data_IF_640472768687
#
_entry.id   IF_640472768687
#
_cell.length_a   1.000
_cell.length_b   1.000
_cell.length_c   1.000
_cell.angle_alpha   90.00
_cell.angle_beta   90.00
_cell.angle_gamma   90.00
#
_symmetry.space_group_name_H-M   'P 1'
#
loop_
_entity.id
_entity.type
_entity.pdbx_description
1 polymer ?
#
# COMPACT_ATOMS: atom_id res chain seq x y z
N UNK A 1 -5.65 23.76 12.87
CA UNK A 1 -6.06 24.80 14.20
C UNK A 1 -4.86 25.50 14.92
N UNK A 2 -4.65 26.93 14.63
CA UNK A 2 -3.72 27.79 15.24
C UNK A 2 -3.99 28.41 16.76
N UNK A 3 -2.90 28.56 17.35
CA UNK A 3 -2.64 29.43 18.50
C UNK A 3 -1.24 29.83 18.08
N UNK A 4 -1.35 31.54 18.89
CA UNK A 4 0.33 32.01 18.75
C UNK A 4 0.64 32.91 20.38
N UNK A 5 1.70 32.69 21.11
CA UNK A 5 1.97 33.30 22.07
C UNK A 5 3.28 34.13 21.33
N UNK A 6 3.64 35.16 22.58
CA UNK A 6 4.82 35.97 22.62
C UNK A 6 6.23 35.65 22.53
N UNK A 7 5.83 34.56 24.44
CA UNK A 7 6.86 33.29 25.10
C UNK A 7 6.54 32.25 24.68
N UNK A 8 7.81 31.19 24.29
CA UNK A 8 7.02 29.76 24.28
C UNK A 8 6.10 28.97 24.65
N UNK A 9 6.28 29.50 26.45
CA UNK A 9 5.50 28.66 27.27
C UNK A 9 4.62 29.83 27.68
N UNK A 10 4.29 30.68 27.05
CA UNK A 10 3.15 32.27 27.69
C UNK A 10 1.96 31.59 27.24
N UNK A 11 0.75 32.48 27.53
CA UNK A 11 -0.55 32.44 26.77
C UNK A 11 -0.44 32.39 25.74
N UNK A 12 -1.47 31.71 25.32
CA UNK A 12 -1.43 31.51 23.53
C UNK A 12 -2.79 32.04 23.35
N UNK A 13 -3.18 33.42 22.25
CA UNK A 13 -4.05 33.67 22.01
C UNK A 13 -4.67 32.55 20.55
N UNK A 14 -5.82 32.11 20.59
CA UNK A 14 -6.29 31.14 19.44
C UNK A 14 -6.73 32.16 18.59
N UNK A 15 -5.91 31.81 17.60
CA UNK A 15 -6.65 32.02 16.15
C UNK A 15 -8.15 32.26 15.63
N UNK A 16 -8.75 33.60 15.75
CA UNK A 16 -10.11 33.92 15.44
C UNK A 16 -10.90 32.89 14.59
N UNK A 17 -10.46 32.76 13.48
CA UNK A 17 -10.59 32.00 11.94
C UNK A 17 -10.51 30.36 12.25
N UNK A 18 -10.27 30.05 13.55
CA UNK A 18 -10.11 28.34 13.88
C UNK A 18 -11.11 27.91 13.17
N UNK A 19 -11.02 26.64 12.10
CA UNK A 19 -9.48 25.36 11.83
C UNK A 19 -9.56 26.34 10.36
N UNK A 20 -7.68 26.86 10.43
CA UNK A 20 -7.12 27.46 9.41
C UNK A 20 -7.41 26.32 7.90
N UNK A 21 -7.38 25.01 7.98
CA UNK A 21 -7.88 24.64 6.99
C UNK A 21 -8.76 23.39 7.44
N UNK A 22 -9.66 22.96 6.78
CA UNK A 22 -10.46 21.91 7.40
C UNK A 22 -11.72 21.47 6.04
N UNK A 23 -11.55 20.20 5.71
CA UNK A 23 -12.97 19.68 5.11
C UNK A 23 -14.16 19.22 6.01
N UNK A 24 -14.36 19.59 7.46
CA UNK A 24 -15.27 19.03 8.37
C UNK A 24 -17.15 19.37 7.64
N UNK A 25 -17.05 20.80 7.02
CA UNK A 25 -18.32 21.18 6.31
C UNK A 25 -18.80 20.70 4.94
N UNK A 26 -18.04 19.46 4.31
CA UNK A 26 -17.88 19.13 3.22
C UNK A 26 -18.45 16.92 3.08
N UNK A 27 -18.90 17.25 2.56
CA UNK A 27 -19.01 15.45 2.65
C UNK A 27 -18.40 15.37 2.95
N UNK A 28 -18.27 13.92 3.66
CA UNK A 28 -17.46 12.70 3.61
C UNK A 28 -16.86 11.94 2.35
N UNK A 29 -17.35 12.14 1.79
CA UNK A 29 -17.24 11.24 -0.20
C UNK A 29 -16.47 12.07 -0.71
N UNK A 30 -16.46 13.72 -0.33
CA UNK A 30 -15.35 14.68 -1.11
C UNK A 30 -13.96 14.14 -1.67
N UNK A 31 -13.70 14.06 -2.76
CA UNK A 31 -12.29 13.69 -3.30
C UNK A 31 -11.02 13.55 -2.63
N UNK A 32 -11.00 14.57 -1.67
CA UNK A 32 -10.35 15.00 -0.83
C UNK A 32 -10.94 14.89 0.84
N UNK A 33 -10.56 14.09 1.27
CA UNK A 33 -11.51 14.65 2.81
C UNK A 33 -10.44 14.37 4.19
N UNK A 34 -11.32 14.59 5.48
CA UNK A 34 -9.96 14.37 6.44
C UNK A 34 -8.14 15.27 6.39
N UNK A 35 -9.14 16.46 6.02
CA UNK A 35 -7.98 16.66 5.77
C UNK A 35 -6.62 17.60 7.33
N UNK A 36 -5.46 17.45 7.17
CA UNK A 36 -5.11 18.12 8.84
C UNK A 36 -3.94 17.71 8.99
N UNK A 37 -3.50 17.63 10.49
CA UNK A 37 -2.02 17.74 10.31
C UNK A 37 -1.04 17.93 10.00
N UNK A 38 -0.96 19.32 9.44
CA UNK A 38 0.16 20.05 8.83
C UNK A 38 0.99 20.47 9.07
N UNK A 39 1.90 20.68 8.40
CA UNK A 39 3.18 21.41 9.06
C UNK A 39 3.32 22.73 7.72
N UNK A 40 4.07 23.81 7.93
CA UNK A 40 4.40 24.77 7.21
C UNK A 40 6.20 25.05 6.92
N UNK A 41 6.01 25.36 6.17
CA UNK A 41 7.35 25.41 4.55
C UNK A 41 7.23 26.77 4.38
N UNK A 42 8.64 27.51 4.31
CA UNK A 42 8.92 28.79 3.83
C UNK A 42 9.57 28.41 2.60
N UNK A 43 9.81 28.78 1.01
CA UNK A 43 10.46 28.69 -0.03
C UNK A 43 11.56 29.63 -0.05
N UNK A 44 12.48 29.68 -0.45
CA UNK A 44 13.72 30.54 -0.97
C UNK A 44 13.41 31.91 -1.48
N UNK A 45 12.12 31.75 -1.75
CA UNK A 45 11.63 33.23 -2.22
C UNK A 45 10.31 33.54 -1.52
N UNK A 46 10.50 32.98 -0.35
CA UNK A 46 9.43 33.84 0.15
C UNK A 46 8.33 33.39 0.72
N UNK A 47 7.76 32.38 -0.12
CA UNK A 47 6.25 31.74 -0.34
C UNK A 47 6.52 30.83 0.59
N UNK A 48 5.02 30.70 1.46
CA UNK A 48 4.75 29.68 2.51
C UNK A 48 3.83 28.65 1.62
N UNK A 49 4.33 27.41 2.18
CA UNK A 49 3.08 26.44 1.91
C UNK A 49 2.95 25.42 3.08
N UNK A 50 1.96 24.92 3.04
CA UNK A 50 1.57 24.08 3.86
C UNK A 50 1.62 22.55 3.78
N UNK A 51 2.38 21.28 4.17
CA UNK A 51 2.00 20.54 3.73
C UNK A 51 1.08 19.50 4.56
N UNK A 52 0.43 18.88 4.40
CA UNK A 52 -1.01 17.95 5.43
C UNK A 52 -1.48 16.59 4.75
N UNK A 53 -1.96 16.02 5.59
CA UNK A 53 -2.82 14.79 5.23
C UNK A 53 -4.12 14.86 4.81
N UNK A 54 -4.11 13.89 4.11
CA UNK A 54 -6.06 14.00 4.15
C UNK A 54 -5.89 12.40 3.16
N UNK A 55 -7.08 11.90 3.05
CA UNK A 55 -7.86 10.81 2.39
C UNK A 55 -8.02 11.03 1.03
N UNK A 56 -8.18 9.90 0.35
CA UNK A 56 -8.92 9.81 -1.13
C UNK A 56 -10.08 8.62 -1.18
N UNK A 57 -11.43 9.15 -0.28
CA UNK A 57 -12.54 8.40 0.44
C UNK A 57 -13.15 7.64 -1.80
N UNK A 58 -13.91 6.39 -1.52
CA UNK A 58 -14.65 6.33 -2.51
C UNK A 58 -16.16 5.71 -1.99
N UNK A 59 -17.17 4.89 -2.40
CA UNK A 59 -18.17 4.69 -1.87
C UNK A 59 -18.51 3.88 -0.40
N UNK A 60 -19.66 4.71 0.05
CA UNK A 60 -19.13 3.82 1.82
C UNK A 60 -18.17 4.59 2.43
N UNK A 61 -17.60 5.80 2.26
CA UNK A 61 -16.40 6.46 3.13
C UNK A 61 -15.08 5.38 3.28
N UNK A 62 -15.28 4.28 2.61
CA UNK A 62 -13.90 3.62 2.26
C UNK A 62 -12.97 4.30 1.63
N UNK A 63 -11.22 3.58 2.12
CA UNK A 63 -10.32 4.25 1.38
C UNK A 63 -9.42 3.84 1.58
N UNK A 64 -8.71 2.93 0.78
CA UNK A 64 -7.24 1.38 0.99
C UNK A 64 -5.98 2.48 0.86
N UNK A 65 -5.53 3.47 0.16
CA UNK A 65 -4.88 3.92 -0.14
C UNK A 65 -4.03 4.42 1.33
N UNK A 66 -4.93 4.73 2.76
CA UNK A 66 -4.29 5.44 3.88
C UNK A 66 -4.52 6.71 3.87
N UNK A 67 -4.13 7.63 4.30
CA UNK A 67 -3.33 8.54 4.46
C UNK A 67 -2.69 9.48 3.56
N UNK A 68 -2.33 10.01 2.57
CA UNK A 68 -1.54 10.75 2.16
C UNK A 68 -1.21 12.15 2.02
N UNK A 69 -0.31 12.77 1.67
CA UNK A 69 0.10 13.80 1.72
C UNK A 69 -0.31 14.92 0.58
N UNK A 70 -0.63 15.65 1.20
CA UNK A 70 -1.01 17.06 0.12
C UNK A 70 -0.35 18.33 0.71
N UNK A 71 0.09 19.10 -0.32
CA UNK A 71 0.48 20.72 0.11
C UNK A 71 -0.46 21.82 -0.94
N UNK A 72 -0.63 22.40 0.06
CA UNK A 72 -1.27 23.57 -0.47
C UNK A 72 -0.67 24.92 -0.12
N UNK A 73 -0.61 26.21 -0.77
CA UNK A 73 -0.27 27.60 -0.52
C UNK A 73 -0.95 28.25 0.57
N UNK A 74 -0.05 28.80 1.17
CA UNK A 74 -0.80 29.80 2.63
C UNK A 74 -0.40 31.04 2.53
N UNK A 75 -0.75 32.31 2.77
CA UNK A 75 -0.36 33.53 3.17
C UNK A 75 -0.73 34.00 4.55
N UNK A 76 0.15 35.17 5.10
CA UNK A 76 -0.07 35.96 6.11
C UNK A 76 -0.65 36.92 6.22
N UNK A 77 -1.81 36.83 6.73
CA UNK A 77 -2.78 38.19 6.97
C UNK A 77 -2.14 39.32 7.84
N UNK A 78 -2.46 40.71 7.35
CA UNK A 78 -2.45 41.57 8.11
C UNK A 78 -2.58 41.67 9.52
N UNK A 79 -3.18 40.99 10.65
CA UNK A 79 -3.57 40.65 11.86
C UNK A 79 -2.48 39.55 11.98
N UNK A 80 -1.62 38.85 11.12
CA UNK A 80 -0.17 38.22 11.49
C UNK A 80 -0.85 36.81 12.00
N UNK A 81 -1.76 35.88 11.24
CA UNK A 81 -2.63 34.69 11.24
C UNK A 81 -2.38 33.95 9.95
N UNK A 82 -2.06 33.02 9.40
CA UNK A 82 -2.28 32.17 8.16
C UNK A 82 -3.78 32.05 7.56
N UNK A 83 -3.83 32.02 6.37
CA UNK A 83 -4.75 31.12 5.56
C UNK A 83 -4.26 30.99 4.57
N UNK A 84 -5.21 29.46 4.45
CA UNK A 84 -4.52 28.97 3.01
C UNK A 84 -4.67 30.30 1.67
N UNK A 85 -4.33 29.76 0.78
CA UNK A 85 -4.05 30.75 -0.48
C UNK A 85 -4.40 30.52 -1.83
N UNK A 86 -6.08 29.43 -1.44
CA UNK A 86 -6.12 28.75 -2.77
C UNK A 86 -7.31 29.37 -3.20
N UNK A 87 -7.75 29.36 -4.29
CA UNK A 87 -9.57 29.76 -4.99
C UNK A 87 -10.34 29.82 -3.87
N UNK A 88 -10.57 28.98 -2.89
CA UNK A 88 -11.74 29.10 -2.09
C UNK A 88 -11.84 28.41 -0.61
N UNK A 89 -10.20 28.13 -0.43
CA UNK A 89 -9.33 27.83 0.83
C UNK A 89 -9.69 26.81 1.21
N UNK A 90 -9.89 25.78 0.15
CA UNK A 90 -10.06 24.18 0.09
C UNK A 90 -8.67 23.74 -0.53
N UNK A 91 -8.08 22.31 0.11
CA UNK A 91 -7.55 21.35 -0.77
C UNK A 91 -8.00 20.78 -1.72
N UNK A 92 -7.52 21.03 -3.10
CA UNK A 92 -7.60 20.59 -4.45
C UNK A 92 -6.73 19.62 -4.62
N UNK A 93 -7.04 18.65 -5.83
CA UNK A 93 -6.41 17.59 -6.43
C UNK A 93 -5.69 18.46 -7.18
N UNK A 94 -5.13 19.81 -7.69
CA UNK A 94 -4.17 20.45 -8.07
C UNK A 94 -4.09 21.71 -7.48
N UNK A 95 -3.33 22.46 -7.92
CA UNK A 95 -2.69 23.68 -7.31
C UNK A 95 -1.22 23.86 -7.89
N UNK A 96 -1.65 25.11 -7.74
CA UNK A 96 -0.03 25.91 -8.61
C UNK A 96 1.14 25.40 -8.15
N UNK A 97 2.13 25.76 -8.91
CA UNK A 97 3.67 25.66 -8.58
C UNK A 97 4.61 26.57 -7.63
N UNK A 98 5.21 26.21 -6.82
CA UNK A 98 5.87 27.60 -6.22
C UNK A 98 6.77 27.93 -7.15
N UNK A 99 7.00 29.13 -6.96
CA UNK A 99 8.25 29.78 -7.65
C UNK A 99 9.83 29.24 -7.35
N UNK A 100 9.75 27.79 -8.42
CA UNK A 100 11.37 27.65 -7.81
C UNK A 100 10.99 26.85 -9.26
N UNK A 101 12.07 26.64 -10.03
CA UNK A 101 12.73 25.92 -10.98
C UNK A 101 11.94 24.69 -10.71
N UNK A 102 11.75 24.27 -11.86
CA UNK A 102 11.31 22.79 -11.72
C UNK A 102 12.54 21.39 -12.18
N UNK A 103 12.67 20.63 -11.30
CA UNK A 103 13.75 19.62 -11.27
C UNK A 103 12.78 18.23 -12.01
N UNK A 104 13.79 17.69 -12.72
CA UNK A 104 13.43 16.29 -13.23
C UNK A 104 13.80 15.25 -12.30
N UNK A 105 12.98 14.53 -11.39
CA UNK A 105 13.31 13.22 -10.91
C UNK A 105 13.19 12.23 -11.35
N UNK A 106 14.70 11.52 -11.40
CA UNK A 106 14.35 10.14 -12.02
C UNK A 106 13.40 9.12 -11.58
N UNK A 107 12.85 8.87 -12.77
CA UNK A 107 11.53 8.10 -12.83
C UNK A 107 11.86 6.67 -12.52
N UNK A 108 11.27 6.27 -11.44
CA UNK A 108 11.49 4.99 -10.92
C UNK A 108 10.92 3.67 -11.89
N UNK A 109 11.83 2.64 -12.34
CA UNK A 109 11.24 1.65 -12.84
C UNK A 109 9.90 0.65 -12.07
N UNK A 110 8.98 0.95 -12.58
CA UNK A 110 7.61 -0.06 -12.43
C UNK A 110 7.63 -1.33 -12.29
N UNK A 111 8.82 -1.69 -13.04
CA UNK A 111 9.45 -3.07 -12.33
C UNK A 111 10.58 -3.03 -12.06
N UNK A 112 10.83 -4.41 -11.07
CA UNK A 112 12.01 -4.54 -10.03
C UNK A 112 12.24 -5.87 -10.08
N UNK A 113 13.41 -5.91 -11.11
CA UNK A 113 14.03 -7.68 -11.65
C UNK A 113 14.89 -7.79 -10.95
N UNK A 114 14.67 -7.42 -9.18
CA UNK A 114 15.72 -7.88 -8.20
C UNK A 114 17.36 -8.14 -8.38
N UNK A 115 17.94 -7.49 -9.67
CA UNK A 115 18.84 -7.33 -9.94
C UNK A 115 20.18 -6.36 -9.01
N UNK A 116 19.60 -5.90 -8.22
CA UNK A 116 20.62 -4.86 -7.53
C UNK A 116 20.94 -6.00 -6.19
N UNK A 117 22.24 -5.50 -5.69
CA UNK A 117 22.60 -6.34 -4.56
C UNK A 117 21.74 -5.45 -3.07
N UNK A 118 20.90 -4.78 -3.39
CA UNK A 118 20.13 -4.25 -1.59
C UNK A 118 18.64 -4.27 -2.64
N UNK A 119 17.16 -4.38 -1.95
CA UNK A 119 16.09 -4.23 -2.18
C UNK A 119 16.28 -2.41 -2.25
N UNK A 120 15.71 -2.08 -3.19
CA UNK A 120 14.67 -0.67 -3.09
C UNK A 120 14.19 -0.01 -2.40
N UNK A 121 14.05 1.11 -1.54
CA UNK A 121 13.80 1.78 -0.74
C UNK A 121 11.99 1.86 -0.89
N UNK A 122 11.30 1.04 -1.38
CA UNK A 122 10.00 0.93 -1.51
C UNK A 122 8.88 0.22 -1.12
N UNK A 123 10.58 -1.00 -0.75
CA UNK A 123 10.08 -1.92 0.01
C UNK A 123 9.72 -1.94 1.20
N UNK A 124 9.15 -2.75 1.66
CA UNK A 124 9.09 -2.74 3.08
C UNK A 124 8.79 -4.42 3.71
N UNK A 125 8.75 -4.09 5.09
CA UNK A 125 8.78 -5.78 5.94
C UNK A 125 7.50 -5.41 7.45
N UNK A 126 6.98 -6.62 7.24
CA UNK A 126 6.09 -6.17 8.74
C UNK A 126 6.72 -6.71 9.55
N UNK A 127 6.52 -5.30 10.86
CA UNK A 127 8.17 -5.51 11.95
C UNK A 127 9.44 -5.30 11.33
N UNK A 128 10.19 -4.85 12.78
CA UNK A 128 11.23 -5.57 12.37
C UNK A 128 11.95 -6.61 12.13
N UNK A 129 12.90 -7.34 11.30
CA UNK A 129 12.71 -8.09 11.26
C UNK A 129 14.04 -9.01 12.27
N UNK A 130 13.80 -10.23 12.81
CA UNK A 130 14.54 -10.59 13.61
C UNK A 130 15.79 -11.68 12.88
N UNK A 131 15.46 -12.46 11.95
CA UNK A 131 16.40 -13.25 11.45
C UNK A 131 16.09 -12.44 10.00
N UNK A 132 16.88 -13.30 8.86
CA UNK A 132 16.74 -12.73 7.57
C UNK A 132 16.25 -13.87 6.50
N UNK A 133 15.10 -13.87 6.29
CA UNK A 133 13.74 -14.64 5.52
C UNK A 133 14.09 -14.54 3.87
N UNK A 134 15.02 -13.30 3.67
CA UNK A 134 14.60 -12.82 2.41
C UNK A 134 16.33 -13.40 1.58
N UNK A 135 16.55 -13.55 0.34
CA UNK A 135 18.27 -13.04 -0.30
C UNK A 135 18.29 -12.66 -1.96
N UNK A 136 18.75 -12.02 -2.31
CA UNK A 136 19.15 -11.08 -3.37
C UNK A 136 20.07 -11.92 -4.32
N UNK A 137 20.84 -13.02 -3.32
CA UNK A 137 22.03 -13.39 -3.69
C UNK A 137 22.09 -14.71 -3.80
N UNK A 138 20.89 -15.72 -3.21
CA UNK A 138 21.15 -17.21 -3.45
C UNK A 138 21.11 -17.51 -4.69
N UNK A 139 19.97 -16.70 -5.79
CA UNK A 139 19.76 -16.38 -6.99
C UNK A 139 20.13 -15.10 -7.30
N UNK A 140 21.10 -14.85 -8.41
CA UNK A 140 20.66 -13.37 -8.83
C UNK A 140 19.76 -13.51 -10.14
N UNK A 141 19.17 -12.04 -9.60
CA UNK A 141 18.13 -11.60 -10.58
C UNK A 141 16.50 -12.59 -10.02
N UNK A 142 16.81 -12.68 -8.98
CA UNK A 142 15.28 -12.81 -7.75
C UNK A 142 15.64 -12.43 -6.62
N UNK A 143 14.16 -12.14 -6.19
CA UNK A 143 14.31 -12.57 -4.44
C UNK A 143 13.68 -13.72 -4.25
N UNK A 144 14.65 -14.24 -3.53
CA UNK A 144 14.27 -15.33 -2.68
C UNK A 144 13.55 -14.97 -1.30
N UNK A 145 12.08 -15.32 -1.13
CA UNK A 145 11.72 -15.78 0.44
C UNK A 145 11.81 -17.04 0.60
N UNK A 146 12.28 -17.32 2.17
CA UNK A 146 11.98 -18.74 3.02
C UNK A 146 10.60 -18.59 3.17
N UNK A 147 10.61 -20.11 3.69
CA UNK A 147 9.35 -20.45 4.11
C UNK A 147 9.29 -20.23 5.45
N UNK A 148 8.80 -18.85 6.23
CA UNK A 148 8.76 -19.38 7.42
C UNK A 148 7.74 -19.70 7.88
N UNK A 149 7.90 -20.21 9.52
CA UNK A 149 6.72 -20.48 10.33
C UNK A 149 5.41 -19.36 10.48
N UNK A 150 5.97 -18.66 10.57
CA UNK A 150 4.91 -17.16 10.41
C UNK A 150 3.97 -17.09 9.44
N UNK A 151 2.76 -16.57 10.06
CA UNK A 151 1.60 -16.33 8.95
C UNK A 151 1.15 -14.84 8.86
N UNK A 152 0.41 -14.66 7.59
CA UNK A 152 0.33 -13.10 7.71
C UNK A 152 -0.97 -12.65 8.61
N UNK A 153 -1.45 -13.29 9.40
CA UNK A 153 -2.60 -13.66 10.22
C UNK A 153 -2.68 -13.20 11.29
N UNK A 154 -0.80 -12.97 11.86
CA UNK A 154 -0.55 -13.05 13.27
C UNK A 154 -0.24 -11.63 13.25
N UNK A 155 0.18 -10.74 14.55
CA UNK A 155 1.31 -10.19 15.06
C UNK A 155 2.88 -11.09 14.98
N UNK A 156 3.45 -11.29 14.44
CA UNK A 156 4.86 -11.62 14.39
C UNK A 156 5.47 -11.14 12.81
N UNK A 157 6.80 -11.45 12.41
CA UNK A 157 7.90 -11.30 11.43
C UNK A 157 7.39 -12.25 10.47
N UNK A 158 6.34 -12.21 9.55
CA UNK A 158 6.16 -13.20 8.06
C UNK A 158 7.43 -12.86 7.37
N UNK A 159 7.46 -14.14 6.20
CA UNK A 159 8.03 -13.72 4.69
C UNK A 159 7.41 -13.06 4.19
N UNK A 160 7.37 -11.76 4.70
CA UNK A 160 7.08 -10.78 3.24
C UNK A 160 7.50 -9.87 2.98
N UNK A 161 7.39 -9.09 1.90
CA UNK A 161 7.52 -8.07 1.36
C UNK A 161 6.76 -7.34 0.39
N UNK A 162 6.41 -5.82 0.43
CA UNK A 162 5.58 -5.23 0.00
C UNK A 162 5.49 -3.60 0.09
N UNK A 163 5.01 -3.37 -1.28
CA UNK A 163 4.48 -1.99 -1.31
C UNK A 163 3.58 -1.23 -1.35
N UNK A 164 3.38 0.30 -0.87
CA UNK A 164 2.25 0.70 -0.48
C UNK A 164 1.46 0.61 -1.95
N UNK A 165 0.19 0.35 -1.35
CA UNK A 165 -0.58 0.75 -2.63
C UNK A 165 -0.78 2.58 -2.64
N UNK A 166 -0.41 2.77 -4.24
CA UNK A 166 -0.32 4.21 -4.32
C UNK A 166 -1.45 4.73 -5.28
N UNK A 167 -2.26 3.69 -5.88
CA UNK A 167 -3.32 3.90 -6.80
C UNK A 167 -4.49 3.70 -6.59
N UNK A 168 -5.55 4.27 -6.84
CA UNK A 168 -7.43 3.66 -6.76
C UNK A 168 -7.49 2.55 -8.09
N UNK A 169 -6.74 2.97 -9.26
CA UNK A 169 -6.50 2.12 -10.27
C UNK A 169 -5.66 1.33 -10.60
N UNK A 170 -5.37 0.12 -10.66
CA UNK A 170 -3.59 -0.24 -10.82
C UNK A 170 -3.88 -1.45 -10.93
N UNK A 171 -2.28 -1.95 -11.28
CA UNK A 171 -2.04 -3.35 -11.51
C UNK A 171 -0.92 -4.06 -10.87
N UNK A 172 -0.70 -5.02 -10.21
CA UNK A 172 0.49 -5.40 -9.56
C UNK A 172 0.81 -7.11 -10.03
N UNK A 173 1.91 -7.18 -10.56
CA UNK A 173 2.41 -8.70 -10.97
C UNK A 173 3.45 -8.99 -10.37
N UNK A 174 3.69 -10.73 -10.18
CA UNK A 174 5.10 -10.93 -9.93
C UNK A 174 5.01 -12.38 -10.74
N UNK A 175 6.32 -12.78 -10.91
CA UNK A 175 6.74 -14.18 -11.37
C UNK A 175 7.26 -15.07 -10.56
N UNK A 176 6.72 -15.85 -9.79
CA UNK A 176 6.95 -16.59 -8.76
C UNK A 176 7.47 -18.13 -9.40
N UNK A 177 8.33 -18.41 -9.21
CA UNK A 177 8.79 -20.29 -9.04
C UNK A 177 9.08 -20.38 -7.51
N UNK A 178 7.43 -21.67 -7.19
CA UNK A 178 7.65 -21.90 -6.36
C UNK A 178 7.29 -23.34 -6.18
N UNK A 179 7.43 -24.57 -5.55
CA UNK A 179 6.85 -26.44 -5.73
C UNK A 179 7.11 -26.65 -3.95
N UNK A 180 5.56 -26.27 -3.65
CA UNK A 180 5.11 -26.54 -2.27
C UNK A 180 5.59 -28.21 -2.53
N UNK A 181 5.90 -28.74 -0.97
CA UNK A 181 6.37 -30.27 -0.72
C UNK A 181 4.93 -30.68 -0.01
N UNK A 182 4.37 -29.61 1.25
CA UNK A 182 3.16 -30.70 1.82
C UNK A 182 1.89 -29.01 2.00
N UNK A 183 0.80 -29.21 2.41
CA UNK A 183 -0.15 -28.57 1.75
C UNK A 183 -0.46 -27.57 3.27
N UNK A 184 0.77 -27.40 3.94
CA UNK A 184 1.16 -26.47 4.75
C UNK A 184 2.34 -25.23 4.11
N UNK A 185 2.28 -25.45 3.10
CA UNK A 185 3.82 -24.75 2.56
C UNK A 185 3.03 -23.61 1.15
N UNK A 186 2.64 -22.51 1.36
CA UNK A 186 2.10 -21.40 0.51
C UNK A 186 3.25 -20.23 0.09
N UNK A 187 3.11 -19.88 -0.97
CA UNK A 187 3.85 -18.99 -1.37
C UNK A 187 2.41 -17.83 -2.37
N UNK A 188 2.87 -17.29 -2.79
CA UNK A 188 2.46 -15.67 -3.74
C UNK A 188 2.06 -14.49 -3.61
N UNK A 189 1.13 -13.58 -3.75
CA UNK A 189 0.74 -12.34 -3.25
C UNK A 189 -0.46 -12.25 -2.23
N UNK A 190 -0.10 -11.31 -1.66
CA UNK A 190 -1.29 -10.73 -0.27
C UNK A 190 -1.38 -9.10 -0.47
N UNK A 191 -2.26 -8.97 -0.26
CA UNK A 191 -3.06 -7.58 -0.22
C UNK A 191 -3.18 -7.58 1.43
N UNK A 192 -2.30 -6.83 2.18
CA UNK A 192 -2.52 -6.09 3.89
C UNK A 192 -2.72 -5.19 3.97
N UNK A 193 -3.96 -5.15 4.97
CA UNK A 193 -4.26 -3.54 5.80
C UNK A 193 -3.55 -3.63 6.73
N UNK A 194 -3.84 -5.60 7.67
CA UNK A 194 -3.33 -5.66 9.00
C UNK A 194 -3.10 -7.04 9.14
N UNK A 195 -3.24 -7.78 10.35
CA UNK A 195 -3.30 -9.04 10.67
C UNK A 195 -4.59 -9.72 10.82
N UNK A 196 -5.46 -9.18 10.41
CA UNK A 196 -7.08 -9.48 10.74
C UNK A 196 -7.76 -9.04 9.55
N UNK A 197 -6.96 -8.17 9.06
CA UNK A 197 -7.68 -7.82 7.45
C UNK A 197 -6.85 -7.79 6.05
N UNK A 198 -7.00 -8.93 4.97
CA UNK A 198 -5.90 -9.55 4.30
C UNK A 198 -6.52 -10.64 3.05
N UNK A 199 -6.02 -9.96 2.27
CA UNK A 199 -6.52 -11.01 1.12
C UNK A 199 -5.23 -12.25 0.82
N UNK A 200 -5.32 -12.78 0.77
CA UNK A 200 -3.87 -14.00 0.54
C UNK A 200 -4.54 -15.27 -0.65
N UNK A 201 -3.73 -14.69 -2.05
CA UNK A 201 -3.79 -15.26 -3.22
C UNK A 201 -1.70 -15.83 -3.35
N UNK A 202 -2.52 -17.55 -3.05
CA UNK A 202 -1.43 -18.23 -3.13
C UNK A 202 -1.44 -19.53 -3.30
N UNK A 203 0.00 -19.77 -4.17
CA UNK A 203 0.10 -21.72 -4.60
C UNK A 203 0.38 -22.72 -3.36
N UNK A 204 -0.05 -23.78 -3.17
CA UNK A 204 0.26 -24.70 -2.02
C UNK A 204 -0.52 -25.79 -2.73
N UNK A 205 -0.06 -26.85 -2.17
CA UNK A 205 -0.45 -28.77 -2.20
C UNK A 205 -1.72 -29.23 -1.68
N UNK A 206 -2.26 -29.55 -2.32
CA UNK A 206 -3.72 -30.52 -2.00
C UNK A 206 -3.88 -31.70 -2.85
N UNK A 207 -4.77 -32.41 -2.60
CA UNK A 207 -5.25 -33.51 -2.92
C UNK A 207 -3.60 -34.43 -4.18
N UNK A 208 -2.44 -34.59 -3.63
CA UNK A 208 -1.55 -34.91 -4.70
C UNK A 208 -1.73 -33.89 -5.11
N UNK A 209 -2.00 -32.44 -5.50
CA UNK A 209 -1.95 -31.60 -6.56
C UNK A 209 -1.56 -30.12 -6.41
N UNK A 210 -0.70 -29.35 -7.20
CA UNK A 210 -0.41 -27.67 -6.66
C UNK A 210 -1.78 -27.43 -7.33
N UNK A 211 -2.43 -26.30 -6.20
CA UNK A 211 -3.65 -25.60 -6.13
C UNK A 211 -3.05 -23.88 -6.24
N UNK A 212 -3.98 -23.18 -6.75
CA UNK A 212 -3.50 -21.81 -6.50
C UNK A 212 -5.09 -21.55 -5.65
N UNK A 213 -4.97 -20.66 -5.01
CA UNK A 213 -6.04 -20.26 -3.66
C UNK A 213 -6.23 -19.08 -3.33
N UNK A 214 -7.35 -18.80 -3.44
CA UNK A 214 -7.74 -17.12 -2.91
C UNK A 214 -8.50 -17.00 -1.47
N UNK A 215 -7.68 -16.48 -0.24
CA UNK A 215 -8.32 -16.29 0.87
C UNK A 215 -9.20 -15.15 1.18
N UNK A 216 -9.30 -15.02 1.67
CA UNK A 216 -10.20 -13.59 2.69
C UNK A 216 -10.01 -13.77 4.10
N UNK A 217 -9.08 -12.81 4.55
CA UNK A 217 -8.98 -12.51 6.29
C UNK A 217 -9.76 -11.58 6.72
N UNK A 218 -10.66 -11.79 7.48
CA UNK A 218 -11.86 -10.71 7.88
C UNK A 218 -12.21 -10.83 9.52
N UNK A 219 -11.67 -9.98 10.41
CA UNK A 219 -11.76 -9.98 11.47
C UNK A 219 -10.66 -11.33 12.24
N UNK A 220 -9.72 -11.72 11.39
CA UNK A 220 -8.59 -12.27 11.95
C UNK A 220 -9.01 -13.61 11.30
N UNK A 221 -10.29 -14.21 10.64
CA UNK A 221 -11.21 -15.58 10.38
C UNK A 221 -10.25 -15.62 8.82
N UNK A 222 -9.63 -16.43 8.52
CA UNK A 222 -9.35 -16.84 7.02
C UNK A 222 -10.16 -17.67 6.86
N UNK A 223 -10.88 -17.35 5.16
CA UNK A 223 -11.74 -18.23 4.58
C UNK A 223 -11.21 -18.56 3.04
N UNK A 224 -11.51 -19.78 2.94
CA UNK A 224 -11.13 -19.54 1.29
C UNK A 224 -12.51 -19.03 0.34
N UNK A 225 -12.15 -18.29 -0.50
CA UNK A 225 -12.73 -17.88 -1.62
C UNK A 225 -13.09 -18.83 -3.08
N UNK A 226 -11.85 -19.02 -2.92
CA UNK A 226 -11.84 -19.82 -4.55
C UNK A 226 -10.47 -20.55 -4.65
N UNK A 227 -10.71 -22.23 -4.88
CA UNK A 227 -9.25 -23.41 -5.18
C UNK A 227 -9.68 -23.12 -6.73
N UNK A 228 -8.17 -23.51 -7.69
CA UNK A 228 -8.25 -24.02 -8.72
C UNK A 228 -7.12 -25.24 -8.92
N UNK A 229 -6.84 -25.87 -9.66
CA UNK A 229 -6.13 -27.43 -9.36
C UNK A 229 -5.10 -26.38 -10.51
N UNK A 230 -4.05 -26.29 -10.87
CA UNK A 230 -2.71 -25.91 -11.31
C UNK A 230 -2.10 -27.03 -12.49
N UNK A 231 -2.15 -27.15 -13.35
CA UNK A 231 -1.43 -27.92 -14.91
C UNK A 231 -0.69 -28.06 -15.08
N UNK A 232 0.43 -26.70 -14.66
CA UNK A 232 1.72 -26.41 -14.89
C UNK A 232 2.04 -26.21 -13.64
N UNK A 233 3.14 -26.25 -13.09
CA UNK A 233 4.00 -26.37 -11.58
C UNK A 233 5.37 -25.46 -11.86
N UNK A 234 5.60 -25.00 -12.96
CA UNK A 234 6.73 -24.07 -13.45
C UNK A 234 6.63 -22.72 -12.86
N UNK A 235 7.06 -21.47 -13.59
CA UNK A 235 6.78 -20.55 -13.49
C UNK A 235 5.22 -20.13 -13.43
N UNK A 236 4.98 -18.90 -12.33
CA UNK A 236 3.79 -18.89 -12.33
C UNK A 236 3.68 -17.17 -11.96
N UNK A 237 3.14 -16.97 -13.18
CA UNK A 237 2.64 -15.18 -13.30
C UNK A 237 1.63 -15.03 -12.11
N UNK A 238 1.29 -14.12 -10.74
CA UNK A 238 0.64 -13.92 -9.85
C UNK A 238 0.22 -12.20 -10.78
N UNK A 239 -1.20 -11.52 -10.91
CA UNK A 239 -1.28 -10.16 -10.71
C UNK A 239 -2.80 -10.36 -10.26
N UNK A 240 -2.79 -8.83 -9.46
CA UNK A 240 -4.13 -8.67 -8.85
C UNK A 240 -3.79 -6.95 -9.68
N UNK A 241 -5.83 -7.07 -9.91
CA UNK A 241 -5.88 -5.07 -10.65
C UNK A 241 -6.81 -4.94 -9.41
N UNK A 242 -6.67 -3.67 -9.50
CA UNK A 242 -8.00 -2.47 -8.72
C UNK A 242 -8.38 -1.86 -9.73
N UNK A 243 -9.54 -1.40 -9.05
CA UNK A 243 -10.57 -0.47 -10.01
C UNK A 243 -11.42 -0.26 -8.99
N UNK A 244 -11.00 0.80 -8.00
CA UNK A 244 -11.43 1.60 -6.73
C UNK A 244 -12.11 0.73 -6.22
N UNK A 245 -13.31 0.26 -6.15
CA UNK A 245 -14.18 -0.38 -5.09
C UNK A 245 -14.33 -1.75 -4.89
N UNK A 246 -12.85 -2.86 -6.36
CA UNK A 246 -13.23 -4.41 -6.25
C UNK A 246 -11.45 -4.19 -6.59
N UNK A 247 -10.94 -5.39 -6.36
CA UNK A 247 -10.26 -6.25 -6.78
C UNK A 247 -10.63 -7.33 -7.67
N UNK A 248 -9.57 -7.77 -8.68
CA UNK A 248 -9.78 -8.89 -9.65
C UNK A 248 -8.17 -9.31 -9.78
N UNK A 249 -8.22 -10.71 -9.74
CA UNK A 249 -6.96 -11.93 -9.21
C UNK A 249 -6.56 -12.50 -11.01
N UNK A 250 -5.69 -12.33 -11.28
CA UNK A 250 -5.12 -13.28 -12.50
C UNK A 250 -4.23 -14.41 -12.19
N UNK A 251 -4.15 -15.08 -13.73
CA UNK A 251 -2.53 -15.89 -13.11
C UNK A 251 -2.47 -16.51 -14.32
N UNK A 252 -1.20 -16.78 -14.69
CA UNK A 252 -0.88 -17.31 -15.94
C UNK A 252 0.68 -17.63 -15.89
N UNK A 253 1.19 -18.83 -17.44
CA UNK A 253 2.73 -19.39 -17.15
C UNK A 253 3.56 -17.94 -17.66
N UNK A 254 3.22 -17.11 -17.90
CA UNK A 254 3.70 -15.37 -18.24
C UNK A 254 2.48 -14.60 -18.26
N UNK A 255 3.15 -12.83 -18.41
CA UNK A 255 2.24 -11.52 -18.60
C UNK A 255 1.58 -11.74 -19.62
N UNK A 256 1.32 -11.90 -20.85
CA UNK A 256 0.54 -12.28 -21.79
C UNK A 256 -0.41 -13.36 -21.75
N UNK A 257 -0.60 -13.90 -21.24
CA UNK A 257 -1.22 -15.50 -21.08
C UNK A 257 -2.28 -15.03 -19.84
N UNK A 258 -2.70 -14.21 -19.21
CA UNK A 258 -2.95 -14.42 -17.86
C UNK A 258 -4.84 -14.65 -17.52
N UNK A 259 -4.91 -15.59 -17.23
CA UNK A 259 -6.60 -15.80 -17.12
C UNK A 259 -7.24 -15.24 -15.81
N UNK A 260 -8.40 -14.88 -16.23
CA UNK A 260 -9.24 -14.43 -14.71
C UNK A 260 -9.16 -15.80 -13.15
N UNK A 261 -8.56 -15.57 -12.12
CA UNK A 261 -9.14 -16.28 -11.48
C UNK A 261 -10.21 -16.05 -10.49
N UNK A 262 -10.39 -14.62 -10.33
CA UNK A 262 -11.53 -14.12 -9.25
C UNK A 262 -11.77 -12.90 -10.00
N UNK A 263 -12.70 -12.57 -9.66
CA UNK A 263 -13.15 -10.74 -9.68
C UNK A 263 -14.47 -10.06 -8.68
N UNK A 264 -14.68 -8.88 -8.64
CA UNK A 264 -15.13 -8.30 -7.83
C UNK A 264 -15.43 -8.74 -6.04
N UNK A 265 -14.01 -8.69 -6.38
CA UNK A 265 -13.90 -9.11 -4.73
C UNK A 265 -13.49 -7.27 -3.62
N UNK A 266 -14.09 -7.40 -3.04
CA UNK A 266 -14.83 -6.17 -2.34
C UNK A 266 -13.65 -5.63 -1.58
N UNK A 267 -13.08 -4.47 -2.08
CA UNK A 267 -12.02 -3.69 -1.74
C UNK A 267 -12.22 -3.00 -0.55
N UNK A 268 -13.17 -3.15 -0.07
CA UNK A 268 -13.78 -1.93 0.94
C UNK A 268 -13.24 -3.34 2.34
N UNK A 269 -13.01 -4.56 2.33
CA UNK A 269 -12.52 -5.46 3.56
C UNK A 269 -11.22 -4.86 3.98
N UNK A 270 -10.48 -3.95 2.76
CA UNK A 270 -9.29 -3.45 3.48
C UNK A 270 -8.97 -2.23 3.48
N UNK A 271 -10.32 -1.00 3.80
CA UNK A 271 -10.46 -0.04 4.21
C UNK A 271 -9.90 0.07 5.48
N UNK A 272 -9.25 1.33 5.52
CA UNK A 272 -8.77 1.94 6.81
C UNK A 272 -10.07 2.30 7.94
N UNK A 273 -11.41 2.50 7.18
CA UNK A 273 -12.72 2.86 7.99
C UNK A 273 -13.01 1.38 8.50
N UNK A 274 -12.91 0.36 8.17
CA UNK A 274 -13.08 -1.10 8.46
C UNK A 274 -12.54 -1.71 9.56
N UNK A 275 -10.66 -1.30 8.99
CA UNK A 275 -9.88 -1.95 10.39
C UNK A 275 -9.84 -1.22 11.41
N UNK A 276 -10.49 -0.19 11.61
CA UNK A 276 -10.17 1.24 12.42
C UNK A 276 -8.84 1.80 12.73
N UNK A 277 -7.85 1.20 11.75
CA UNK A 277 -6.22 1.71 11.71
C UNK A 277 -5.97 2.90 11.34
N UNK A 278 -4.58 3.17 11.19
CA UNK A 278 -4.07 4.21 10.89
C UNK A 278 -3.03 4.40 9.51
N UNK A 279 -2.92 2.90 8.75
CA UNK A 279 -2.12 2.44 7.70
C UNK A 279 -2.92 2.55 6.64
N UNK A 280 -2.65 2.08 5.14
CA UNK A 280 -2.99 1.53 3.78
C UNK A 280 -2.55 0.78 3.39
N UNK A 281 -3.35 0.13 2.48
CA UNK A 281 -3.03 -1.33 1.94
C UNK A 281 -1.39 -1.44 1.28
N UNK A 282 -0.79 -2.19 1.66
CA UNK A 282 0.20 -2.93 1.81
C UNK A 282 -0.04 -4.46 0.19
N UNK A 283 1.06 -4.37 -0.95
CA UNK A 283 1.17 -5.19 -1.55
C UNK A 283 2.20 -6.26 -1.85
N UNK A 284 2.20 -7.47 -1.43
CA UNK A 284 3.45 -7.79 -1.55
C UNK A 284 3.36 -9.32 -1.89
N UNK A 285 4.87 -9.94 -2.10
CA UNK A 285 5.27 -11.13 -2.18
C UNK A 285 5.44 -11.88 -0.41
N UNK A 286 4.96 -12.91 -0.65
CA UNK A 286 4.70 -13.73 0.88
C UNK A 286 4.96 -15.25 0.49
N UNK A 287 5.33 -15.69 1.32
CA UNK A 287 5.77 -17.62 1.88
C UNK A 287 5.52 -17.72 2.92
N UNK A 288 4.99 -18.99 3.59
CA UNK A 288 4.74 -19.88 4.72
C UNK A 288 5.08 -21.19 4.72
N UNK A 289 4.98 -21.53 5.60
CA UNK A 289 5.22 -23.13 6.12
C UNK A 289 3.74 -22.94 7.49
N UNK A 290 3.01 -21.66 6.89
CA UNK A 290 1.96 -22.18 8.32
C UNK A 290 2.16 -23.03 9.45
N UNK A 291 2.98 -22.33 10.55
CA UNK A 291 3.19 -23.23 11.89
C UNK A 291 4.33 -24.41 11.78
N UNK A 292 4.48 -24.71 10.43
CA UNK A 292 5.46 -25.99 10.50
C UNK A 292 7.06 -25.31 10.16
N UNK A 293 7.83 -26.32 10.86
CA UNK A 293 9.27 -25.80 9.89
C UNK A 293 9.87 -25.82 8.39
N UNK A 294 9.99 -25.52 7.70
CA UNK A 294 10.50 -25.44 6.48
C UNK A 294 11.56 -25.31 5.87
N UNK A 295 12.59 -25.76 5.16
CA UNK A 295 13.78 -25.63 4.54
C UNK A 295 13.35 -25.14 3.03
N UNK A 296 12.14 -24.96 2.52
CA UNK A 296 11.63 -24.95 1.30
C UNK A 296 12.03 -23.21 1.14
N UNK A 297 11.60 -22.34 -0.27
CA UNK A 297 11.66 -21.23 -0.58
C UNK A 297 10.95 -21.04 -2.10
N UNK A 298 10.44 -19.67 -2.13
CA UNK A 298 10.03 -18.89 -3.60
C UNK A 298 10.73 -18.39 -4.16
N UNK A 299 11.25 -18.31 -5.51
CA UNK A 299 12.01 -17.61 -5.82
C UNK A 299 10.88 -16.31 -6.77
N UNK A 300 11.15 -15.00 -6.60
CA UNK A 300 10.36 -14.03 -7.29
C UNK A 300 11.59 -13.59 -8.75
N UNK A 301 11.17 -13.86 -9.92
CA UNK A 301 12.21 -13.26 -10.41
C UNK A 301 11.53 -11.59 -10.71
N UNK A 302 10.57 -11.32 -10.60
CA UNK A 302 10.27 -9.85 -10.95
C UNK A 302 9.15 -9.59 -10.27
N UNK A 303 8.76 -8.06 -9.42
CA UNK A 303 7.58 -7.15 -9.31
C UNK A 303 7.23 -6.33 -10.31
N UNK A 304 6.13 -5.94 -10.94
CA UNK A 304 5.62 -4.81 -11.28
C UNK A 304 4.39 -4.22 -11.33
N UNK A 305 4.29 -3.11 -10.81
CA UNK A 305 3.20 -2.12 -10.56
C UNK A 305 3.18 -1.17 -11.31
N UNK A 306 2.03 -0.52 -11.87
CA UNK A 306 1.53 0.53 -12.83
C UNK A 306 0.43 0.80 -11.92
N UNK A 307 0.15 2.13 -11.65
CA UNK A 307 -1.13 2.90 -11.84
C UNK A 307 -1.46 3.80 -12.14
N UNK A 308 -3.02 4.09 -12.15
CA UNK A 308 -3.03 5.78 -12.88
C UNK A 308 -4.31 6.45 -11.76
N UNK A 309 -4.15 7.69 -11.96
CA UNK A 309 -4.39 8.61 -10.93
C UNK A 309 -5.84 9.09 -11.87
N UNK A 310 -7.28 8.79 -11.25
CA UNK A 310 -8.28 9.15 -11.96
C UNK A 310 -8.96 10.44 -10.66
#
# INVERSE_FOLDING_TARGET
MMARSRTIDGDYEICPRNPIVTHCHLSLLNEISVVGHADIVTTQNGEWWMVLLGVRPYRGFHYNLGRETFMIPIVWSEDGWPMPDTENGLVHKEERLPDLPSFYCPFTDSNDNFDSDSLSMIWNMIHPPQRDFYSLTKRRGCLRLSLEPEVIQEICNPSFIGRRQQHKVFMASAAMEFTPENDLEEAGIVLIQDNRYNLVFVKTFRNNRAVLQLHRTENGVRTLIKELPLENTGRLCLSVQGRCETYAFFYGPNEHELKLFAEDIDAALLSSTVNEGFTGVYIGMYASSNKSVSTNYADFDWFHYTGKDI
#
